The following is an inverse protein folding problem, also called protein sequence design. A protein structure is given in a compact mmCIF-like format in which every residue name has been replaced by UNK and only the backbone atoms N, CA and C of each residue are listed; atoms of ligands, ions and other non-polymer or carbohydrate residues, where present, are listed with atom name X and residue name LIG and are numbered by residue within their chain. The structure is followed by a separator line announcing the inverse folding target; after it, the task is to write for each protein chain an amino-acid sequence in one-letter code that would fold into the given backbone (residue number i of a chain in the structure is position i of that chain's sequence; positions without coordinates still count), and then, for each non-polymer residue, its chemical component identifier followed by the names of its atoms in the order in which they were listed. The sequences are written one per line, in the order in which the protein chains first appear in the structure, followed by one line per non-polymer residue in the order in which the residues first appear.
data_IF_101846773634
#
_entry.id   IF_101846773634
#
_cell.length_a   1.000
_cell.length_b   1.000
_cell.length_c   1.000
_cell.angle_alpha   90.00
_cell.angle_beta   90.00
_cell.angle_gamma   90.00
#
_symmetry.space_group_name_H-M   'P 1'
#
loop_
_entity.id
_entity.type
_entity.pdbx_description
1 polymer ?
#
# COMPACT_ATOMS: atom_id res chain seq x y z
N UNK A 1 10.32 26.70 1.17
CA UNK A 1 11.41 27.60 1.62
C UNK A 1 12.52 26.41 1.90
N UNK A 2 13.30 26.74 1.36
CA UNK A 2 14.31 25.82 1.05
C UNK A 2 15.54 26.06 1.93
N UNK A 3 16.10 25.82 3.13
CA UNK A 3 17.12 26.15 3.76
C UNK A 3 18.37 25.13 3.30
N UNK A 4 19.55 24.75 2.48
CA UNK A 4 20.78 24.47 2.27
C UNK A 4 21.47 24.54 3.56
N UNK A 5 21.77 23.89 4.11
CA UNK A 5 23.61 23.44 4.75
C UNK A 5 23.97 21.73 5.04
N UNK A 6 25.17 20.94 4.10
CA UNK A 6 25.18 19.81 3.90
C UNK A 6 25.66 18.84 5.08
N UNK A 7 26.45 17.80 4.49
CA UNK A 7 27.01 16.78 4.80
C UNK A 7 26.36 15.46 5.57
N UNK A 8 26.04 14.44 4.66
CA UNK A 8 25.96 12.94 4.89
C UNK A 8 24.70 12.30 6.12
N UNK A 9 23.24 12.04 5.27
CA UNK A 9 22.74 10.87 5.95
C UNK A 9 21.09 11.11 4.97
N UNK A 10 20.67 10.35 4.82
CA UNK A 10 19.23 9.94 3.93
C UNK A 10 18.73 11.58 3.89
N UNK A 11 18.30 11.67 2.70
CA UNK A 11 17.52 12.75 2.31
C UNK A 11 16.12 12.86 3.35
N UNK A 12 15.90 13.62 4.87
CA UNK A 12 14.57 13.81 5.37
C UNK A 12 13.81 13.80 4.40
N UNK A 13 12.63 13.00 4.32
CA UNK A 13 11.56 12.53 3.71
C UNK A 13 10.45 14.11 3.40
N UNK A 14 10.58 14.86 2.72
CA UNK A 14 9.51 16.09 2.46
C UNK A 14 8.30 15.89 1.62
N UNK A 15 7.34 16.03 2.23
CA UNK A 15 5.64 16.10 1.90
C UNK A 15 5.81 17.44 0.73
N UNK A 16 4.98 17.07 -0.62
CA UNK A 16 4.52 17.66 -1.86
C UNK A 16 3.54 17.67 -2.15
N UNK A 17 2.92 18.60 -2.55
CA UNK A 17 1.34 18.71 -2.65
C UNK A 17 1.61 19.41 -4.66
N UNK A 18 0.62 18.77 -5.35
CA UNK A 18 0.91 19.21 -6.71
C UNK A 18 -0.78 20.39 -6.77
N UNK A 19 -0.62 21.28 -6.56
CA UNK A 19 -0.99 22.74 -6.36
C UNK A 19 -1.95 22.70 -8.13
N UNK A 20 -1.95 21.80 -9.03
CA UNK A 20 -2.97 21.58 -9.73
C UNK A 20 -3.67 20.80 -9.81
N UNK A 21 -3.94 19.81 -8.98
CA UNK A 21 -4.94 18.73 -8.96
C UNK A 21 -6.01 19.56 -8.39
N UNK A 22 -7.43 18.88 -8.91
CA UNK A 22 -8.18 19.63 -9.03
C UNK A 22 -9.17 19.54 -7.45
N UNK A 23 -8.46 18.42 -6.67
CA UNK A 23 -8.92 18.26 -5.29
C UNK A 23 -8.13 19.40 -4.75
N UNK A 24 -7.07 20.36 -4.67
CA UNK A 24 -7.19 21.64 -4.29
C UNK A 24 -7.30 22.71 -4.37
N UNK A 25 -8.24 23.41 -4.13
CA UNK A 25 -9.23 24.14 -4.41
C UNK A 25 -9.32 25.10 -2.81
N UNK A 26 -9.51 26.18 -3.01
CA UNK A 26 -10.18 27.64 -2.15
C UNK A 26 -11.38 27.28 -1.07
N UNK A 27 -12.25 26.89 -2.28
CA UNK A 27 -13.74 26.71 -1.69
C UNK A 27 -14.41 26.07 -0.86
N UNK A 28 -13.72 24.35 -0.64
CA UNK A 28 -14.45 23.48 -0.02
C UNK A 28 -13.05 22.40 0.32
N UNK A 29 -13.56 21.88 1.48
CA UNK A 29 -12.60 20.69 1.93
C UNK A 29 -12.12 20.69 3.32
N UNK A 30 -11.08 20.56 3.53
CA UNK A 30 -10.32 20.58 4.89
C UNK A 30 -8.99 21.72 4.57
N UNK A 31 -9.02 22.45 5.37
CA UNK A 31 -7.54 22.95 5.29
C UNK A 31 -6.75 22.99 5.65
N UNK A 32 -5.69 22.94 4.85
CA UNK A 32 -4.30 22.39 4.76
C UNK A 32 -3.18 23.25 5.73
N UNK A 33 -3.59 24.42 6.26
CA UNK A 33 -2.34 25.51 7.28
C UNK A 33 -3.75 26.14 7.78
N UNK A 34 -3.20 26.32 9.08
CA UNK A 34 -3.94 27.17 9.67
C UNK A 34 -3.62 28.66 9.33
N UNK A 35 -4.21 29.72 9.94
CA UNK A 35 -3.99 31.16 9.20
C UNK A 35 -2.47 31.70 9.76
N UNK A 36 -2.21 31.14 10.91
CA UNK A 36 -0.42 31.31 11.15
C UNK A 36 0.51 30.98 10.49
N UNK A 37 -0.18 29.81 9.32
CA UNK A 37 0.73 29.32 8.54
C UNK A 37 1.36 27.82 8.95
N UNK A 38 0.45 27.54 10.00
CA UNK A 38 1.48 26.03 10.56
C UNK A 38 0.55 25.43 9.85
N UNK A 39 1.13 23.80 9.83
CA UNK A 39 0.12 22.68 9.50
C UNK A 39 -0.99 22.68 10.31
N UNK A 40 -2.40 22.19 9.38
CA UNK A 40 -3.71 21.56 10.10
C UNK A 40 -3.64 20.65 10.96
N UNK A 41 -4.40 20.17 11.64
CA UNK A 41 -4.68 18.85 11.61
C UNK A 41 -4.59 17.70 10.91
N UNK A 42 -5.39 18.03 10.30
CA UNK A 42 -6.05 17.55 9.09
C UNK A 42 -3.92 16.75 8.37
N UNK A 43 -3.36 18.03 7.97
CA UNK A 43 -1.80 17.88 7.67
C UNK A 43 -1.26 17.14 8.47
N UNK A 44 -1.31 17.60 9.68
CA UNK A 44 -0.48 16.64 10.56
C UNK A 44 -0.80 14.97 11.04
N UNK A 45 -2.19 14.70 10.73
CA UNK A 45 -2.77 13.30 10.19
C UNK A 45 -2.26 13.11 9.11
N UNK A 46 -2.01 13.16 8.14
CA UNK A 46 -1.11 13.41 6.52
C UNK A 46 -0.38 12.56 6.46
N UNK A 47 0.54 13.75 7.46
CA UNK A 47 2.22 13.67 8.04
C UNK A 47 3.12 12.41 8.49
N UNK A 48 2.00 12.06 9.39
CA UNK A 48 2.12 10.52 10.21
C UNK A 48 1.86 9.72 9.23
N UNK A 49 0.78 9.55 8.47
CA UNK A 49 0.30 8.56 7.43
C UNK A 49 1.66 8.26 6.80
N UNK A 50 2.15 9.15 6.16
CA UNK A 50 3.44 9.31 5.16
C UNK A 50 4.89 8.91 5.72
N UNK A 51 5.13 9.61 6.83
CA UNK A 51 6.27 8.89 8.20
C UNK A 51 5.70 7.27 8.50
N UNK A 52 4.42 6.91 8.49
CA UNK A 52 4.24 5.49 8.56
C UNK A 52 4.90 4.69 7.76
N UNK A 53 4.13 5.03 6.24
CA UNK A 53 4.58 4.26 5.24
C UNK A 53 5.97 4.61 4.84
N UNK A 54 6.65 5.64 4.80
CA UNK A 54 8.09 5.97 4.44
C UNK A 54 8.90 4.64 5.33
N UNK A 55 8.43 4.65 6.91
CA UNK A 55 9.49 3.57 7.51
C UNK A 55 9.31 1.87 7.51
N UNK A 56 7.56 2.16 6.87
CA UNK A 56 6.83 0.35 6.58
C UNK A 56 7.86 0.24 5.45
N UNK A 57 8.18 1.23 4.62
CA UNK A 57 8.99 0.53 3.39
C UNK A 57 10.45 0.31 3.04
N UNK A 58 10.85 0.07 4.36
CA UNK A 58 12.21 -0.52 4.64
C UNK A 58 11.80 -2.09 4.78
N UNK A 59 11.07 -1.94 6.52
CA UNK A 59 10.66 -3.24 7.00
C UNK A 59 9.74 -4.20 5.99
N UNK A 60 9.03 -3.54 5.02
CA UNK A 60 8.60 -4.72 3.79
C UNK A 60 9.70 -4.94 2.93
N UNK A 61 10.60 -4.54 2.88
CA UNK A 61 11.59 -4.98 2.03
C UNK A 61 12.33 -6.51 2.56
N UNK A 62 12.26 -6.78 3.56
CA UNK A 62 12.78 -8.23 4.68
C UNK A 62 11.51 -8.96 4.60
N UNK A 63 10.51 -8.02 5.11
CA UNK A 63 9.39 -9.11 4.92
C UNK A 63 9.13 -10.27 3.43
N UNK A 64 9.22 -8.85 2.04
CA UNK A 64 9.14 -9.66 1.02
C UNK A 64 10.20 -10.49 0.46
N UNK A 65 12.09 -10.24 1.25
CA UNK A 65 13.17 -11.25 0.81
C UNK A 65 12.63 -12.32 1.94
N UNK A 66 11.96 -12.92 2.86
CA UNK A 66 11.41 -13.76 3.50
C UNK A 66 10.69 -14.77 3.00
N UNK A 67 9.53 -14.23 2.31
CA UNK A 67 8.38 -14.99 1.13
C UNK A 67 8.99 -15.19 0.40
N UNK A 68 10.09 -14.60 -0.90
CA UNK A 68 11.06 -15.16 -1.81
C UNK A 68 11.58 -16.23 -1.36
N UNK A 69 12.25 -16.38 -0.04
CA UNK A 69 13.33 -17.54 0.81
C UNK A 69 12.34 -18.74 0.57
N UNK A 70 11.15 -18.45 0.97
CA UNK A 70 9.91 -19.19 1.47
C UNK A 70 9.32 -20.08 0.17
N UNK A 71 9.83 -19.71 -0.70
CA UNK A 71 8.81 -19.66 -2.26
C UNK A 71 7.33 -19.56 -1.58
N UNK A 72 6.83 -18.01 -1.22
CA UNK A 72 5.74 -18.28 -0.63
C UNK A 72 4.71 -17.37 -1.19
N UNK A 73 5.35 -16.61 -3.11
CA UNK A 73 5.27 -15.73 -3.50
C UNK A 73 4.87 -16.46 -4.98
N UNK A 74 3.72 -16.36 -6.19
CA UNK A 74 3.23 -17.01 -7.07
C UNK A 74 2.82 -16.01 -7.86
N UNK A 75 3.03 -15.91 -9.59
CA UNK A 75 2.54 -14.74 -10.03
C UNK A 75 0.75 -14.74 -10.13
N UNK A 76 0.00 -13.91 -10.51
CA UNK A 76 -1.73 -14.17 -10.09
C UNK A 76 -2.17 -12.66 -11.35
N UNK A 77 -2.71 -13.23 -11.76
CA UNK A 77 -3.65 -12.42 -12.92
C UNK A 77 -4.64 -12.83 -12.74
N UNK A 78 -5.73 -11.17 -12.41
CA UNK A 78 -7.16 -11.12 -12.73
C UNK A 78 -7.59 -10.91 -14.11
N UNK A 79 -8.40 -12.10 -14.62
CA UNK A 79 -9.57 -11.64 -15.31
C UNK A 79 -11.20 -11.36 -14.93
N UNK A 80 -11.49 -9.98 -15.62
CA UNK A 80 -12.85 -9.44 -15.36
C UNK A 80 -13.64 -9.46 -16.03
N UNK A 81 -14.41 -9.46 -16.37
CA UNK A 81 -15.77 -9.30 -17.82
C UNK A 81 -16.74 -8.35 -17.41
N UNK A 82 -17.30 -6.99 -17.63
CA UNK A 82 -18.17 -6.52 -16.58
C UNK A 82 -19.24 -6.55 -17.49
N UNK A 83 -20.39 -5.89 -16.90
CA UNK A 83 -21.99 -5.97 -17.71
C UNK A 83 -22.10 -5.59 -19.00
N UNK A 84 -21.07 -4.63 -19.52
CA UNK A 84 -21.32 -3.98 -20.43
C UNK A 84 -20.77 -4.80 -21.46
N UNK A 85 -19.87 -5.60 -20.68
CA UNK A 85 -19.54 -7.22 -22.16
C UNK A 85 -17.74 -6.56 -21.86
N UNK A 86 -17.73 -5.28 -21.60
CA UNK A 86 -15.80 -4.78 -21.37
C UNK A 86 -15.09 -6.00 -21.28
N UNK A 87 -13.76 -6.49 -21.33
CA UNK A 87 -13.10 -6.79 -20.87
C UNK A 87 -11.78 -6.86 -19.99
N UNK A 88 -11.78 -6.53 -19.16
CA UNK A 88 -10.30 -6.25 -18.18
C UNK A 88 -9.57 -7.01 -17.58
N UNK A 89 -8.68 -7.21 -18.31
CA UNK A 89 -7.10 -7.78 -17.39
C UNK A 89 -6.25 -7.18 -16.41
N UNK A 90 -5.93 -7.67 -15.58
CA UNK A 90 -4.57 -7.65 -14.53
C UNK A 90 -3.95 -8.62 -14.30
N UNK A 91 -3.07 -7.85 -14.98
CA UNK A 91 -1.39 -9.09 -14.90
C UNK A 91 -0.36 -8.21 -14.41
N UNK A 92 0.57 -8.75 -14.28
CA UNK A 92 2.21 -8.73 -13.44
C UNK A 92 2.44 -8.10 -12.08
N UNK A 93 1.03 -8.99 -11.31
CA UNK A 93 0.96 -8.64 -9.55
C UNK A 93 1.45 -10.08 -8.79
N UNK A 94 1.87 -10.34 -8.15
CA UNK A 94 1.82 -11.55 -7.12
C UNK A 94 0.85 -11.90 -5.72
N UNK A 95 0.89 -13.04 -5.42
CA UNK A 95 -0.25 -12.92 -4.57
C UNK A 95 0.66 -14.48 -3.53
N UNK A 96 0.02 -14.38 -2.59
CA UNK A 96 0.47 -15.54 -1.69
C UNK A 96 0.16 -17.07 -2.34
N UNK A 97 1.52 -18.00 -2.45
CA UNK A 97 1.20 -19.00 -2.82
C UNK A 97 0.70 -20.37 -1.76
N UNK A 98 -0.19 -20.16 -1.81
CA UNK A 98 -1.17 -20.74 -1.20
C UNK A 98 -0.71 -22.60 -0.82
N UNK A 99 -0.34 -22.83 -1.29
CA UNK A 99 0.06 -24.67 -1.65
C UNK A 99 1.51 -24.69 -0.48
N UNK A 100 2.31 -23.73 -1.20
CA UNK A 100 3.95 -23.09 -0.39
C UNK A 100 3.42 -22.90 1.05
N UNK A 101 2.55 -22.15 1.37
CA UNK A 101 2.05 -21.82 2.93
C UNK A 101 1.46 -22.69 3.89
N UNK A 102 1.00 -23.64 2.92
CA UNK A 102 0.15 -25.03 3.38
C UNK A 102 1.49 -26.05 4.19
N UNK A 103 2.34 -25.95 3.13
CA UNK A 103 3.68 -26.67 3.12
C UNK A 103 4.58 -26.59 4.00
N UNK A 104 4.88 -25.20 4.80
CA UNK A 104 5.62 -24.97 6.08
C UNK A 104 5.77 -25.89 6.70
N UNK A 105 6.95 -25.82 7.57
CA UNK A 105 7.29 -26.71 8.12
C UNK A 105 7.07 -25.87 9.91
N UNK A 106 7.29 -26.67 11.29
CA UNK A 106 7.10 -26.17 12.23
C UNK A 106 8.18 -24.95 12.60
N UNK A 107 9.72 -24.93 11.96
CA UNK A 107 10.14 -24.16 12.57
C UNK A 107 10.03 -22.91 11.38
N UNK A 108 9.90 -23.35 9.64
CA UNK A 108 9.71 -22.02 8.97
C UNK A 108 8.36 -20.77 9.40
N UNK A 109 7.33 -21.85 10.05
CA UNK A 109 6.57 -20.93 10.68
C UNK A 109 6.73 -20.43 12.08
N UNK A 110 7.08 -20.92 12.82
CA UNK A 110 7.57 -20.30 13.88
C UNK A 110 8.69 -19.11 13.83
N UNK A 111 9.54 -19.20 12.83
CA UNK A 111 10.24 -18.01 12.15
C UNK A 111 9.54 -16.89 12.01
N UNK A 112 8.36 -17.05 11.48
CA UNK A 112 7.01 -15.88 10.97
C UNK A 112 6.60 -15.70 11.97
N UNK A 113 6.26 -16.40 12.83
CA UNK A 113 5.60 -15.80 14.18
C UNK A 113 6.26 -14.79 14.70
N UNK A 114 7.64 -15.14 15.03
CA UNK A 114 8.41 -14.41 15.63
C UNK A 114 8.81 -13.18 14.81
N UNK A 115 8.59 -12.96 13.63
CA UNK A 115 8.97 -11.90 13.14
C UNK A 115 8.11 -11.23 12.62
N UNK A 116 6.63 -11.81 13.15
CA UNK A 116 5.50 -10.84 12.75
C UNK A 116 4.63 -10.89 11.27
N UNK A 117 5.53 -11.64 10.81
CA UNK A 117 4.93 -11.87 8.99
C UNK A 117 3.54 -12.75 8.95
N UNK A 118 3.26 -13.85 9.82
CA UNK A 118 2.12 -14.56 9.87
C UNK A 118 0.94 -13.77 9.55
N UNK A 119 0.49 -12.49 10.56
CA UNK A 119 -0.35 -12.03 10.00
C UNK A 119 -0.68 -10.97 8.58
N UNK A 120 0.29 -10.72 8.03
CA UNK A 120 -0.03 -9.82 7.10
C UNK A 120 0.16 -11.02 5.85
N UNK A 121 0.63 -12.01 5.74
CA UNK A 121 0.39 -13.12 5.11
C UNK A 121 -1.31 -13.95 4.85
N UNK A 122 -1.26 -14.01 6.02
CA UNK A 122 -2.68 -14.16 6.03
C UNK A 122 -4.11 -13.09 6.05
N UNK A 123 -3.65 -11.65 5.78
CA UNK A 123 -4.33 -10.57 5.57
C UNK A 123 -4.65 -10.60 3.86
N UNK A 124 -3.76 -10.84 3.32
CA UNK A 124 -3.39 -10.75 2.15
C UNK A 124 -4.02 -12.13 1.52
N UNK A 125 -3.90 -13.14 1.84
CA UNK A 125 -5.01 -13.97 1.17
C UNK A 125 -6.08 -13.86 1.68
N UNK A 126 -6.98 -13.39 2.70
CA UNK A 126 -8.20 -12.99 2.71
C UNK A 126 -8.18 -11.60 2.05
N UNK A 127 -7.90 -10.97 1.34
CA UNK A 127 -7.79 -9.57 1.22
C UNK A 127 -8.53 -9.65 -0.14
N UNK A 128 -7.83 -11.49 -0.93
CA UNK A 128 -8.82 -11.87 -1.97
C UNK A 128 -10.23 -11.73 -2.11
N UNK A 129 -11.26 -12.10 -0.91
CA UNK A 129 -12.42 -12.04 -1.28
C UNK A 129 -12.91 -10.62 -1.42
N UNK A 130 -12.19 -9.83 -1.14
CA UNK A 130 -12.54 -8.17 -1.28
C UNK A 130 -12.37 -7.64 -2.87
N UNK A 131 -11.92 -8.93 -4.03
CA UNK A 131 -11.84 -8.16 -5.07
C UNK A 131 -12.91 -8.50 -6.00
N UNK A 132 -14.34 -8.78 -5.54
CA UNK A 132 -15.78 -9.21 -6.33
C UNK A 132 -16.47 -7.83 -5.90
N UNK A 133 -16.16 -7.08 -4.74
CA UNK A 133 -16.62 -5.97 -4.35
C UNK A 133 -15.47 -4.48 -5.18
N UNK A 134 -14.57 -4.89 -5.08
CA UNK A 134 -13.81 -3.59 -6.40
C UNK A 134 -13.90 -4.13 -7.79
N UNK A 135 -14.45 -5.29 -8.56
CA UNK A 135 -14.87 -5.27 -9.22
C UNK A 135 -16.18 -5.16 -9.88
N UNK A 136 -17.41 -4.78 -8.74
CA UNK A 136 -18.97 -4.58 -8.51
C UNK A 136 -18.48 -3.24 -8.70
N UNK A 137 -17.52 -2.15 -7.94
CA UNK A 137 -17.72 -0.91 -8.29
C UNK A 137 -17.28 -0.30 -9.40
N UNK A 138 -16.63 -1.27 -9.78
CA UNK A 138 -16.08 -0.55 -11.22
C UNK A 138 -17.21 -0.90 -12.26
N UNK A 139 -17.95 -2.15 -12.18
CA UNK A 139 -19.24 -2.10 -13.12
C UNK A 139 -19.94 -0.86 -12.88
N UNK A 140 -20.21 -0.54 -11.52
CA UNK A 140 -20.99 0.77 -11.29
C UNK A 140 -20.56 2.40 -11.70
N UNK A 141 -19.25 2.33 -12.01
CA UNK A 141 -18.74 3.54 -13.10
C UNK A 141 -18.44 3.39 -14.13
N UNK A 142 -18.53 2.26 -14.37
CA UNK A 142 -18.73 1.92 -16.24
C UNK A 142 -20.01 2.13 -16.89
N UNK A 143 -21.05 1.60 -16.13
CA UNK A 143 -22.95 1.99 -16.74
C UNK A 143 -23.25 3.85 -16.36
#
# INVERSE_FOLDING_TARGET
MKSTNGNTKDPKPVISIDIGNPRVNKSEGERLFTEDGNPSEFTHQIMKILESIHLGYEDNSKFINKLIQLDLLESFTLEVTLTDGSKHELSGFYTIKETSLSALSSDQLSSLHSEGYLLPIYMAVASHSRMRVLVNKKDERAG
#
